data_IF_277098857490
#
_entry.id   IF_277098857490
#
_cell.length_a   1.000
_cell.length_b   1.000
_cell.length_c   1.000
_cell.angle_alpha   90.00
_cell.angle_beta   90.00
_cell.angle_gamma   90.00
#
_symmetry.space_group_name_H-M   'P 1'
#
loop_
_entity.id
_entity.type
_entity.pdbx_description
1 polymer ?
#
# COMPACT_ATOMS: atom_id res chain seq x y z
N UNK A 1 -33.86 -16.00 23.58
CA UNK A 1 -33.17 -16.35 23.34
C UNK A 1 -32.68 -16.61 22.04
N UNK A 2 -32.27 -15.81 21.45
CA UNK A 2 -31.24 -15.75 20.04
C UNK A 2 -30.25 -16.47 20.33
N UNK A 3 -30.41 -17.02 18.39
CA UNK A 3 -29.43 -18.57 18.39
C UNK A 3 -28.47 -17.69 17.42
N UNK A 4 -27.34 -17.72 18.08
CA UNK A 4 -26.28 -16.83 16.79
C UNK A 4 -26.22 -18.16 16.02
N UNK A 5 -26.23 -18.23 14.68
CA UNK A 5 -26.04 -18.40 13.88
C UNK A 5 -24.76 -18.75 13.39
N UNK A 6 -23.64 -19.66 13.94
CA UNK A 6 -22.20 -19.90 13.50
C UNK A 6 -22.49 -20.35 12.06
N UNK A 7 -21.79 -19.12 11.46
CA UNK A 7 -21.84 -18.89 9.49
C UNK A 7 -20.27 -19.95 9.93
N UNK A 8 -19.83 -20.62 9.36
CA UNK A 8 -18.77 -21.67 9.42
C UNK A 8 -17.82 -20.22 8.34
N UNK A 9 -16.44 -20.16 8.80
CA UNK A 9 -15.36 -19.70 8.48
C UNK A 9 -14.85 -20.47 7.28
N UNK A 10 -14.96 -20.70 6.31
CA UNK A 10 -14.15 -21.63 4.87
C UNK A 10 -13.04 -20.32 5.06
N UNK A 11 -12.05 -20.79 5.50
CA UNK A 11 -10.42 -20.20 4.38
C UNK A 11 -10.59 -21.55 3.68
N UNK A 12 -10.95 -21.13 2.69
CA UNK A 12 -10.63 -22.02 1.05
C UNK A 12 -8.77 -21.29 0.78
N UNK A 13 -8.07 -22.35 1.17
CA UNK A 13 -6.57 -21.86 0.87
C UNK A 13 -6.73 -22.26 -0.92
N UNK A 14 -6.46 -20.49 -1.19
CA UNK A 14 -6.58 -20.72 -2.38
C UNK A 14 -5.00 -18.95 -3.18
N UNK A 15 -4.02 -19.40 -4.29
CA UNK A 15 -2.86 -19.28 -4.78
C UNK A 15 -2.84 -17.69 -4.62
N UNK A 16 -1.36 -17.17 -3.96
CA UNK A 16 -0.87 -15.83 -4.01
C UNK A 16 -1.75 -15.20 -5.07
N UNK A 17 -2.65 -13.75 -4.13
CA UNK A 17 -3.07 -12.56 -5.07
C UNK A 17 -3.88 -12.03 -4.31
N UNK A 18 -4.65 -10.83 -4.40
CA UNK A 18 -5.42 -10.04 -3.56
C UNK A 18 -6.50 -10.63 -3.39
N UNK A 19 -7.41 -10.71 -2.25
CA UNK A 19 -8.29 -11.40 -1.58
C UNK A 19 -9.19 -10.50 -0.78
N UNK A 20 -10.54 -10.40 -2.00
CA UNK A 20 -11.40 -9.62 -1.36
C UNK A 20 -12.40 -11.11 -0.47
N UNK A 21 -12.66 -10.32 0.70
CA UNK A 21 -13.59 -10.57 1.99
C UNK A 21 -15.32 -9.56 1.53
N UNK A 22 -16.35 -10.16 1.36
CA UNK A 22 -17.36 -9.32 1.93
C UNK A 22 -18.13 -9.20 3.44
N UNK A 23 -17.96 -8.10 3.78
CA UNK A 23 -18.92 -8.02 5.18
C UNK A 23 -20.23 -7.58 5.11
N UNK A 24 -20.52 -7.34 6.00
CA UNK A 24 -22.46 -7.03 6.45
C UNK A 24 -22.34 -5.50 5.98
N UNK A 25 -23.63 -4.92 5.16
CA UNK A 25 -24.02 -3.67 4.39
C UNK A 25 -23.20 -3.47 3.15
N UNK A 26 -22.67 -4.99 2.03
CA UNK A 26 -21.90 -5.15 0.93
C UNK A 26 -21.04 -4.39 1.47
N UNK A 27 -20.13 -3.95 1.78
CA UNK A 27 -18.99 -3.27 2.03
C UNK A 27 -17.72 -4.57 1.68
N UNK A 28 -16.95 -3.73 1.28
CA UNK A 28 -15.56 -4.95 0.95
C UNK A 28 -14.23 -4.89 1.22
N UNK A 29 -13.54 -6.01 1.71
CA UNK A 29 -12.20 -5.51 2.75
C UNK A 29 -11.26 -6.62 1.99
N UNK A 30 -10.38 -5.95 0.96
CA UNK A 30 -9.44 -6.33 0.10
C UNK A 30 -8.09 -6.65 0.93
N UNK A 31 -7.69 -7.73 0.95
CA UNK A 31 -6.18 -8.08 1.52
C UNK A 31 -5.51 -8.57 0.15
N UNK A 32 -4.14 -7.93 0.31
CA UNK A 32 -3.37 -7.65 -1.02
C UNK A 32 -2.30 -8.29 -0.25
N UNK A 33 -1.55 -9.12 -0.37
CA UNK A 33 -0.47 -10.19 -0.40
C UNK A 33 0.94 -9.33 -1.27
N UNK A 34 1.82 -8.78 -0.90
CA UNK A 34 2.57 -8.61 -1.75
C UNK A 34 4.03 -9.07 -1.42
N UNK A 35 3.83 -10.41 -1.08
CA UNK A 35 5.44 -11.50 -0.93
C UNK A 35 5.88 -10.77 -2.19
N UNK A 36 7.30 -10.67 -2.36
CA UNK A 36 8.45 -10.42 -3.27
C UNK A 36 7.92 -9.97 -4.55
N UNK A 37 6.90 -8.25 -4.23
CA UNK A 37 6.98 -7.24 -5.33
C UNK A 37 8.17 -6.47 -4.84
N UNK A 38 8.38 -6.28 -6.09
CA UNK A 38 9.82 -5.58 -6.71
C UNK A 38 9.58 -4.03 -7.30
N UNK A 39 10.00 -2.84 -6.46
CA UNK A 39 9.85 -1.75 -6.68
C UNK A 39 10.62 -0.93 -7.68
N UNK A 40 10.75 -0.30 -8.63
CA UNK A 40 11.18 0.47 -9.67
C UNK A 40 12.93 0.94 -9.46
N UNK A 41 13.77 0.78 -9.94
CA UNK A 41 15.11 0.93 -9.38
C UNK A 41 14.91 2.74 -9.00
N UNK A 42 15.68 2.89 -7.82
CA UNK A 42 16.09 3.84 -7.03
C UNK A 42 17.23 4.93 -7.24
N UNK A 43 17.55 5.80 -7.83
CA UNK A 43 18.30 6.42 -8.68
C UNK A 43 19.26 7.23 -7.09
N UNK A 44 20.70 7.05 -6.91
CA UNK A 44 21.30 7.77 -5.75
C UNK A 44 21.26 8.85 -5.83
N UNK A 45 21.48 9.94 -4.48
CA UNK A 45 21.85 10.92 -4.32
C UNK A 45 20.77 11.74 -4.67
N UNK A 46 19.26 11.31 -4.90
CA UNK A 46 18.56 12.15 -5.50
C UNK A 46 17.43 12.26 -4.18
N UNK A 47 16.37 13.07 -3.66
CA UNK A 47 15.13 13.01 -3.81
C UNK A 47 14.38 12.01 -4.84
N UNK A 48 13.59 11.15 -4.55
CA UNK A 48 12.93 10.17 -5.46
C UNK A 48 12.16 9.57 -4.47
N UNK A 49 10.44 9.62 -5.26
CA UNK A 49 9.86 9.17 -5.14
C UNK A 49 9.58 7.66 -6.27
N UNK A 50 9.30 6.35 -6.09
CA UNK A 50 9.12 5.49 -6.76
C UNK A 50 7.64 4.91 -6.17
N UNK A 51 7.14 4.01 -6.57
CA UNK A 51 5.54 3.28 -6.55
C UNK A 51 5.09 2.14 -7.71
N UNK A 52 4.53 1.28 -7.01
CA UNK A 52 3.97 0.44 -7.88
C UNK A 52 2.40 0.28 -7.65
N UNK A 53 1.89 -0.20 -8.79
CA UNK A 53 0.27 -0.34 -8.60
C UNK A 53 0.33 -1.76 -8.51
N UNK A 54 -0.56 -1.96 -6.81
CA UNK A 54 -0.91 -3.36 -6.20
C UNK A 54 -2.71 -3.89 -6.40
N UNK A 55 -2.99 -2.82 -6.42
CA UNK A 55 -4.54 -3.29 -6.17
C UNK A 55 -5.19 -2.25 -7.50
N UNK A 56 -6.27 -2.49 -8.21
CA UNK A 56 -7.09 -1.52 -9.12
C UNK A 56 -8.55 -1.96 -8.47
N UNK A 57 -9.14 -1.08 -7.99
CA UNK A 57 -10.72 -1.12 -7.50
C UNK A 57 -11.31 -1.44 -8.68
N UNK A 58 -12.60 -1.90 -8.47
CA UNK A 58 -13.73 -2.10 -9.75
C UNK A 58 -14.30 -0.88 -10.17
N UNK A 59 -15.14 -0.83 -11.43
CA UNK A 59 -14.94 0.25 -12.27
C UNK A 59 -16.12 0.70 -10.94
N UNK A 60 -16.72 1.87 -10.92
CA UNK A 60 -18.15 2.20 -10.47
C UNK A 60 -17.38 3.39 -9.32
N UNK A 61 -18.80 4.44 -9.12
CA UNK A 61 -18.12 5.04 -7.43
C UNK A 61 -17.57 4.17 -6.43
N UNK A 62 -16.46 4.63 -5.84
CA UNK A 62 -16.03 3.90 -4.37
C UNK A 62 -15.86 4.60 -3.52
N UNK A 63 -16.26 4.33 -2.42
CA UNK A 63 -15.52 5.02 -1.19
C UNK A 63 -14.86 4.03 -0.16
N UNK A 64 -13.57 4.38 -0.16
CA UNK A 64 -12.42 3.83 0.64
C UNK A 64 -12.70 4.22 2.09
N UNK A 65 -12.98 3.74 3.36
CA UNK A 65 -13.34 3.93 4.40
C UNK A 65 -12.24 3.39 5.76
N UNK A 66 -11.37 2.84 5.08
CA UNK A 66 -10.34 2.37 5.63
C UNK A 66 -8.89 1.87 5.39
N UNK A 67 -7.96 1.55 5.83
CA UNK A 67 -6.38 1.06 5.24
C UNK A 67 -5.69 0.55 6.33
N UNK A 68 -4.86 -0.14 5.89
CA UNK A 68 -3.91 -0.64 7.07
C UNK A 68 -2.78 -1.12 6.69
N UNK A 69 -1.25 -1.30 6.64
CA UNK A 69 -0.24 -2.32 6.54
C UNK A 69 0.53 -2.91 7.24
N UNK A 70 0.92 -4.07 6.86
CA UNK A 70 2.46 -4.53 7.69
C UNK A 70 3.39 -5.11 6.60
N UNK A 71 3.95 -4.15 6.71
CA UNK A 71 5.80 -4.26 5.15
C UNK A 71 6.87 -4.27 5.84
N UNK A 72 7.47 -5.53 4.96
CA UNK A 72 9.00 -5.55 5.21
C UNK A 72 9.78 -4.84 4.31
N UNK A 73 10.44 -3.99 4.03
CA UNK A 73 11.48 -3.69 2.66
C UNK A 73 12.66 -4.32 3.01
N UNK A 74 13.24 -4.59 1.74
CA UNK A 74 14.48 -5.58 1.49
C UNK A 74 15.27 -4.96 0.89
N UNK A 75 16.34 -4.40 0.89
CA UNK A 75 17.58 -3.70 -0.33
C UNK A 75 18.22 -5.29 -0.60
N UNK A 76 18.45 -5.41 -1.73
CA UNK A 76 19.41 -6.17 -2.70
C UNK A 76 20.71 -5.67 -2.43
N UNK A 77 21.15 -4.26 -2.71
CA UNK A 77 22.68 -4.43 -2.72
C UNK A 77 23.13 -3.78 -1.49
N UNK A 78 22.70 -3.56 -0.77
CA UNK A 78 23.46 -3.20 1.18
C UNK A 78 23.41 -1.64 1.08
N UNK A 79 23.12 -0.78 -0.16
CA UNK A 79 23.88 0.34 -0.70
C UNK A 79 22.89 1.79 0.59
N UNK A 80 21.74 1.40 0.53
CA UNK A 80 20.52 2.55 1.24
C UNK A 80 20.27 1.59 2.79
N UNK A 81 21.12 1.40 3.72
CA UNK A 81 20.51 0.57 4.45
C UNK A 81 20.46 1.86 5.71
N UNK A 82 20.75 2.82 5.70
CA UNK A 82 20.58 3.83 7.15
C UNK A 82 19.37 4.60 6.73
N UNK A 83 18.97 4.65 5.13
CA UNK A 83 17.62 5.03 4.35
C UNK A 83 16.88 5.10 5.27
N UNK A 84 15.47 5.94 5.53
CA UNK A 84 14.56 5.73 6.75
C UNK A 84 13.22 6.37 5.62
N UNK A 85 12.66 5.71 4.20
CA UNK A 85 12.02 5.98 3.57
C UNK A 85 10.09 6.45 4.13
N UNK A 86 10.08 7.32 3.48
CA UNK A 86 8.29 7.23 3.73
C UNK A 86 7.23 6.57 2.98
N UNK A 87 6.80 5.61 3.49
CA UNK A 87 5.93 4.99 2.43
C UNK A 87 4.49 5.27 2.75
N UNK A 88 3.59 5.26 2.02
CA UNK A 88 2.01 5.23 1.31
C UNK A 88 1.64 4.60 0.47
N UNK A 89 0.00 4.66 0.71
CA UNK A 89 -0.91 4.08 -0.42
C UNK A 89 -1.70 4.86 -0.81
N UNK A 90 -1.48 5.63 -2.12
CA UNK A 90 -2.05 6.33 -2.75
C UNK A 90 -2.95 6.11 -4.20
N UNK A 91 -3.46 7.04 -5.04
CA UNK A 91 -4.37 6.54 -6.01
C UNK A 91 -3.52 7.00 -7.06
N UNK A 92 -2.60 7.74 -6.73
CA UNK A 92 -1.35 8.32 -7.74
C UNK A 92 -0.07 7.74 -7.27
N UNK A 93 1.03 7.19 -8.72
CA UNK A 93 1.94 6.89 -8.57
C UNK A 93 3.01 7.47 -8.50
N UNK A 94 3.91 7.67 -7.11
CA UNK A 94 4.96 8.79 -7.03
C UNK A 94 6.27 8.92 -8.02
N UNK A 95 6.38 9.47 -8.47
CA UNK A 95 7.33 9.77 -9.25
C UNK A 95 8.37 11.24 -8.98
N UNK A 96 9.80 10.71 -10.13
CA UNK A 96 10.34 12.26 -9.79
C UNK A 96 10.76 13.13 -8.52
N UNK A 97 11.12 14.06 -8.11
CA UNK A 97 11.79 14.28 -6.99
C UNK A 97 11.00 14.81 -5.95
N UNK A 98 10.92 13.46 -5.35
CA UNK A 98 9.86 13.42 -3.72
C UNK A 98 10.84 12.95 -3.01
N UNK A 99 10.93 13.85 -1.84
CA UNK A 99 11.94 13.06 -0.87
C UNK A 99 10.51 12.93 0.56
N UNK A 100 9.29 13.32 0.68
CA UNK A 100 8.34 12.69 1.41
C UNK A 100 6.85 12.96 0.88
N UNK A 101 6.40 11.80 1.00
CA UNK A 101 4.85 11.56 -0.01
C UNK A 101 3.97 13.33 0.21
N UNK A 102 4.07 13.23 1.21
CA UNK A 102 2.79 14.64 1.55
C UNK A 102 3.32 16.03 0.82
N UNK A 103 3.69 15.92 -0.12
CA UNK A 103 4.34 16.64 -0.81
C UNK A 103 3.26 17.19 -1.90
N UNK A 104 2.69 16.00 -2.40
CA UNK A 104 1.45 15.71 -2.98
C UNK A 104 0.42 14.34 -2.41
N UNK A 105 -0.76 15.63 -2.39
CA UNK A 105 -1.50 14.37 -1.86
C UNK A 105 -2.37 13.14 -2.00
N UNK A 106 -2.35 13.02 -3.55
CA UNK A 106 -2.58 11.91 -4.04
C UNK A 106 -1.41 10.58 -4.07
N UNK A 107 -0.17 10.87 -3.83
CA UNK A 107 0.27 9.83 -3.23
C UNK A 107 0.19 8.60 -2.32
N UNK A 108 -0.46 9.61 -1.02
CA UNK A 108 -0.77 9.14 0.48
C UNK A 108 -2.39 9.47 0.47
N UNK A 109 -3.25 8.98 0.10
CA UNK A 109 -4.60 9.62 0.34
C UNK A 109 -5.47 8.53 0.75
N UNK A 110 -4.91 7.14 0.40
CA UNK A 110 -5.72 6.24 1.18
C UNK A 110 -4.84 5.88 2.37
N UNK A 111 -4.00 5.58 2.53
CA UNK A 111 -2.77 5.81 3.93
C UNK A 111 -1.63 6.68 3.68
N UNK A 112 -1.73 7.72 4.83
CA UNK A 112 -0.61 8.57 5.01
C UNK A 112 0.73 7.94 5.14
N UNK A 113 1.82 8.65 4.74
CA UNK A 113 3.21 7.86 5.14
C UNK A 113 3.56 7.67 6.09
N UNK A 114 4.14 6.43 6.28
CA UNK A 114 4.52 5.50 7.58
C UNK A 114 6.25 5.69 7.27
N UNK A 115 6.73 6.34 8.39
CA UNK A 115 8.40 5.58 8.20
C UNK A 115 8.81 4.50 8.44
N UNK A 116 9.20 4.49 7.68
CA UNK A 116 10.15 2.86 7.76
C UNK A 116 11.39 3.23 8.82
N UNK A 117 11.91 2.48 9.45
CA UNK A 117 13.10 2.50 10.19
C UNK A 117 14.45 2.46 9.51
N UNK A 118 14.50 1.57 8.50
CA UNK A 118 15.28 1.66 7.51
C UNK A 118 15.13 0.68 6.21
N UNK A 119 15.67 0.45 5.14
CA UNK A 119 15.71 -0.35 4.13
C UNK A 119 15.58 -1.94 4.43
N UNK A 120 15.95 -2.83 5.53
CA UNK A 120 15.87 -3.47 5.68
C UNK A 120 14.79 -3.59 6.81
N UNK A 121 14.22 -2.49 7.20
CA UNK A 121 13.13 -2.96 8.33
C UNK A 121 11.67 -2.80 7.78
N UNK A 122 10.68 -3.37 8.74
CA UNK A 122 9.06 -3.72 8.34
C UNK A 122 8.28 -2.24 9.37
N UNK A 123 7.66 -1.75 8.77
CA UNK A 123 6.69 -0.63 8.96
C UNK A 123 5.09 -1.54 10.02
N UNK A 124 4.55 -1.63 10.50
CA UNK A 124 2.92 -1.65 10.64
C UNK A 124 2.11 -0.58 11.17
N UNK A 125 1.36 -0.48 10.36
CA UNK A 125 -0.30 0.74 10.60
C UNK A 125 -1.31 -0.11 11.06
N UNK A 126 -1.86 0.39 12.34
CA UNK A 126 -2.83 -0.58 12.70
C UNK A 126 -4.05 0.19 11.72
N UNK A 127 -5.25 -0.39 11.72
CA UNK A 127 -6.21 -0.02 10.29
C UNK A 127 -7.07 2.00 10.89
N UNK A 128 -6.23 2.76 9.61
CA UNK A 128 -6.37 4.21 9.94
C UNK A 128 -7.92 4.27 8.60
N UNK A 129 -8.51 5.24 9.67
CA UNK A 129 -10.12 5.75 9.01
C UNK A 129 -9.56 6.67 7.97
N UNK A 130 -9.69 5.95 6.85
CA UNK A 130 -10.15 6.62 5.30
C UNK A 130 -11.63 7.72 4.83
N UNK A 131 -11.27 8.41 4.45
CA UNK A 131 -12.63 9.19 3.72
C UNK A 131 -12.15 9.66 2.26
N UNK A 132 -11.90 8.49 1.21
CA UNK A 132 -11.72 8.94 0.06
C UNK A 132 -12.54 8.63 -0.85
N UNK A 133 -13.62 9.16 -1.62
CA UNK A 133 -14.05 8.83 -2.89
C UNK A 133 -13.68 8.67 -3.95
N UNK A 134 -13.53 7.46 -4.82
CA UNK A 134 -13.10 8.05 -6.03
C UNK A 134 -14.64 8.03 -6.57
N UNK A 135 -14.85 8.62 -8.17
CA UNK A 135 -15.68 8.90 -8.98
C UNK A 135 -15.27 7.89 -10.09
N UNK A 136 -16.49 7.45 -10.54
CA UNK A 136 -16.26 6.60 -11.83
C UNK A 136 -15.55 6.66 -12.55
N UNK A 137 -15.53 8.09 -12.82
CA UNK A 137 -14.48 8.87 -14.22
C UNK A 137 -12.84 8.94 -13.54
N UNK A 138 -12.83 8.85 -12.34
CA UNK A 138 -11.38 8.32 -12.21
C UNK A 138 -10.56 7.05 -12.01
N UNK A 139 -9.53 7.77 -12.03
CA UNK A 139 -8.78 6.44 -11.29
C UNK A 139 -8.65 5.53 -10.50
N UNK A 140 -9.46 4.31 -11.08
CA UNK A 140 -9.12 3.18 -9.62
C UNK A 140 -8.18 2.52 -9.03
N UNK A 141 -7.29 3.10 -9.95
CA UNK A 141 -5.15 2.25 -9.58
C UNK A 141 -4.68 2.34 -7.75
N UNK A 142 -4.71 1.62 -7.22
CA UNK A 142 -3.94 1.50 -5.76
C UNK A 142 -2.81 1.21 -5.70
N UNK A 143 -1.77 2.31 -5.52
CA UNK A 143 -0.36 2.43 -5.39
C UNK A 143 0.76 1.90 -4.13
N UNK A 144 1.29 1.37 -4.03
CA UNK A 144 2.37 1.25 -2.51
C UNK A 144 3.59 2.42 -3.16
N UNK A 145 3.52 3.57 -2.47
CA UNK A 145 4.48 4.62 -2.64
C UNK A 145 5.60 4.62 -1.98
N UNK A 146 6.76 5.00 -2.36
CA UNK A 146 8.34 5.20 -1.29
C UNK A 146 8.64 6.01 -2.10
N UNK A 147 9.05 6.93 -1.22
CA UNK A 147 10.51 8.16 -0.97
C UNK A 147 10.97 8.05 -0.05
N UNK A 148 12.48 8.84 -0.47
CA UNK A 148 13.55 9.64 0.01
C UNK A 148 14.83 10.07 0.02
N UNK A 149 15.53 11.31 0.90
CA UNK A 149 16.46 11.95 0.14
C UNK A 149 17.27 10.23 -0.13
N UNK A 150 17.60 9.71 -1.22
CA UNK A 150 18.46 8.43 -1.46
C UNK A 150 20.05 8.52 -0.73
N UNK A 151 20.50 7.39 -0.37
CA UNK A 151 22.05 7.67 -0.38
C UNK A 151 22.41 7.58 -1.90
N UNK A 152 23.76 8.13 -1.93
CA UNK A 152 24.40 8.29 -3.27
C UNK A 152 24.56 6.98 -4.09
N UNK A 153 24.62 6.16 -3.23
CA UNK A 153 24.75 4.46 -3.95
C UNK A 153 23.55 4.15 -4.71
N UNK A 154 22.01 4.51 -4.50
CA UNK A 154 20.96 4.18 -5.09
C UNK A 154 20.83 2.82 -4.21
N UNK A 155 19.59 2.11 -5.58
CA UNK A 155 19.09 0.50 -5.14
C UNK A 155 18.70 0.34 -6.68
N UNK A 156 19.46 -1.00 -6.79
CA UNK A 156 18.69 -1.19 -7.68
C UNK A 156 17.34 -1.89 -8.06
N UNK A 157 16.97 -2.58 -6.96
CA UNK A 157 15.62 -3.46 -6.71
C UNK A 157 15.56 -3.28 -5.37
N UNK A 158 14.29 -2.70 -4.44
CA UNK A 158 13.84 -2.84 -3.29
C UNK A 158 12.91 -4.34 -3.44
N UNK A 159 12.64 -4.84 -2.65
CA UNK A 159 12.08 -6.12 -2.41
C UNK A 159 11.19 -5.71 -1.50
N UNK A 160 9.71 -5.41 -1.49
CA UNK A 160 8.84 -5.08 0.01
C UNK A 160 8.09 -6.98 -0.08
N UNK A 161 7.62 -7.43 1.39
CA UNK A 161 7.22 -8.18 1.66
C UNK A 161 5.70 -7.94 2.52
N UNK A 162 5.14 -8.42 2.59
CA UNK A 162 3.70 -8.25 3.54
C UNK A 162 2.32 -8.11 2.80
N UNK A 163 1.49 -7.40 4.15
CA UNK A 163 0.03 -7.29 3.70
C UNK A 163 -0.48 -5.95 3.71
N UNK A 164 -0.86 -5.68 2.87
CA UNK A 164 -2.01 -4.29 2.50
C UNK A 164 -3.56 -4.55 2.56
N UNK A 165 -4.23 -3.83 3.72
CA UNK A 165 -5.53 -4.12 3.82
C UNK A 165 -6.48 -2.73 3.37
N UNK A 166 -7.44 -2.74 2.37
CA UNK A 166 -8.46 -1.97 2.47
C UNK A 166 -9.66 -1.83 2.24
N UNK A 167 -10.42 -1.30 2.97
CA UNK A 167 -11.82 -1.39 3.05
C UNK A 167 -12.20 -0.82 2.72
N UNK A 168 -13.59 -1.22 1.58
CA UNK A 168 -14.07 -0.20 1.02
C UNK A 168 -15.84 -0.51 0.21
N UNK A 169 -16.47 0.48 -0.28
CA UNK A 169 -18.13 0.12 -0.03
C UNK A 169 -17.95 0.62 -1.91
N UNK A 170 -18.80 -0.30 -2.62
CA UNK A 170 -19.20 0.09 -4.22
C UNK A 170 -20.60 1.25 -3.52
N UNK A 171 -20.90 1.99 -4.09
CA UNK A 171 -21.57 3.51 -4.61
C UNK A 171 -22.98 3.10 -5.83
#
# INVERSE_FOLDING_TARGET
MARLLNVPFDVQEQAAGPRAETFANAGRRTVIDLTGLTLPAIAGGANLGVGRKIFTFPSGAIKVIGSSISVALKQTQGNVTADTPDLGLGTTIASGAVALLSGTAAFENVLTGQTVTNCNGSVTSTAVATELLILSGDSHDLYLNVADGWAASGEAAMIVSGTVTVTWLPL
#
